data_IF_100522547818
#
_entry.id   IF_100522547818
#
_cell.length_a   1.000
_cell.length_b   1.000
_cell.length_c   1.000
_cell.angle_alpha   90.00
_cell.angle_beta   90.00
_cell.angle_gamma   90.00
#
_symmetry.space_group_name_H-M   'P 1'
#
loop_
_entity.id
_entity.type
_entity.pdbx_description
1 polymer ?
#
# COMPACT_ATOMS: atom_id res chain seq x y z
N UNK A 1 18.05 18.56 -15.68
CA UNK A 1 17.30 17.58 -15.76
C UNK A 1 16.91 16.95 -14.50
N UNK A 2 15.99 17.05 -14.05
CA UNK A 2 15.36 17.66 -12.74
C UNK A 2 15.51 16.26 -11.89
N UNK A 3 15.99 17.00 -10.77
CA UNK A 3 16.33 15.43 -9.79
C UNK A 3 14.71 14.49 -9.86
N UNK A 4 15.14 13.28 -9.65
CA UNK A 4 13.69 12.64 -9.45
C UNK A 4 13.81 12.32 -7.95
N UNK A 5 13.04 13.08 -7.35
CA UNK A 5 13.54 12.61 -5.41
C UNK A 5 12.71 11.54 -5.29
N UNK A 6 13.36 10.39 -4.95
CA UNK A 6 12.96 9.11 -4.48
C UNK A 6 11.76 9.79 -3.27
N UNK A 7 10.35 9.16 -3.83
CA UNK A 7 9.42 9.12 -2.63
C UNK A 7 9.41 9.32 -1.61
N UNK A 8 9.26 10.17 -0.60
CA UNK A 8 9.45 10.58 0.80
C UNK A 8 9.09 8.72 1.32
N UNK A 9 9.44 8.27 2.30
CA UNK A 9 8.97 7.64 3.26
C UNK A 9 7.60 7.57 3.63
N UNK A 10 7.48 8.85 3.92
CA UNK A 10 6.17 9.93 4.71
C UNK A 10 4.77 9.61 3.33
N UNK A 11 5.30 9.87 2.82
CA UNK A 11 4.20 9.45 0.86
C UNK A 11 3.85 7.84 0.81
N UNK A 12 4.82 7.18 0.98
CA UNK A 12 4.69 5.73 0.94
C UNK A 12 3.58 5.21 1.89
N UNK A 13 3.93 5.39 2.91
CA UNK A 13 3.54 5.48 4.41
C UNK A 13 1.65 6.16 4.18
N UNK A 14 1.69 7.57 3.91
CA UNK A 14 0.20 7.99 3.30
C UNK A 14 -0.50 7.09 2.57
N UNK A 15 0.13 6.85 1.44
CA UNK A 15 -0.21 5.80 0.39
C UNK A 15 -1.09 4.43 1.58
N UNK A 16 -0.19 4.07 2.12
CA UNK A 16 -0.54 2.92 2.74
C UNK A 16 -1.55 3.11 4.06
N UNK A 17 -1.76 4.21 4.49
CA UNK A 17 -2.62 4.65 5.57
C UNK A 17 -4.46 4.75 4.84
N UNK A 18 -3.82 5.58 3.41
CA UNK A 18 -5.14 5.83 2.61
C UNK A 18 -5.65 4.66 1.78
N UNK A 19 -4.76 3.58 1.92
CA UNK A 19 -5.37 2.11 1.41
C UNK A 19 -6.18 1.90 2.19
N UNK A 20 -5.48 1.38 3.46
CA UNK A 20 -6.19 1.04 4.85
C UNK A 20 -7.67 1.48 4.98
N UNK A 21 -7.93 3.01 4.63
CA UNK A 21 -8.61 3.63 4.86
C UNK A 21 -9.96 3.27 3.77
N UNK A 22 -9.55 3.00 2.61
CA UNK A 22 -10.22 2.15 1.55
C UNK A 22 -11.03 1.26 1.50
N UNK A 23 -10.20 0.37 2.39
CA UNK A 23 -10.35 -1.06 2.33
C UNK A 23 -11.39 -1.43 3.52
N UNK A 24 -11.07 -0.44 4.79
CA UNK A 24 -12.25 -0.42 6.06
C UNK A 24 -13.31 0.51 5.33
N UNK A 25 -13.40 1.64 4.36
CA UNK A 25 -14.54 1.44 3.71
C UNK A 25 -15.07 0.74 2.94
N UNK A 26 -14.93 0.15 2.11
CA UNK A 26 -15.54 -1.24 0.94
C UNK A 26 -15.87 -2.46 2.19
N UNK A 27 -15.26 -2.29 3.41
CA UNK A 27 -15.72 -3.46 3.84
C UNK A 27 -16.90 -2.94 5.01
N UNK A 28 -17.20 -1.73 5.55
CA UNK A 28 -18.12 -0.96 6.15
C UNK A 28 -19.39 -1.02 5.21
N UNK A 29 -19.33 -0.29 3.85
CA UNK A 29 -19.94 -0.50 2.69
C UNK A 29 -21.02 -1.43 2.59
N UNK A 30 -19.88 -2.92 2.56
CA UNK A 30 -20.64 -4.18 1.83
C UNK A 30 -20.85 -5.11 2.99
N UNK A 31 -21.28 -4.24 4.20
CA UNK A 31 -21.96 -5.21 5.11
C UNK A 31 -21.71 -6.51 5.52
N UNK A 32 -20.07 -6.85 4.78
CA UNK A 32 -19.92 -8.19 5.83
C UNK A 32 -19.66 -9.25 4.56
N UNK A 33 -20.27 -8.84 2.93
CA UNK A 33 -19.97 -10.02 2.06
C UNK A 33 -19.32 -9.36 1.36
N UNK A 34 -17.86 -10.18 2.02
CA UNK A 34 -16.55 -10.48 1.34
C UNK A 34 -16.66 -11.55 0.00
N UNK A 35 -17.32 -10.72 -1.12
CA UNK A 35 -17.19 -11.81 -2.77
C UNK A 35 -15.63 -12.04 -3.19
N UNK A 36 -15.32 -13.27 -3.43
CA UNK A 36 -14.07 -13.60 -4.08
C UNK A 36 -13.35 -12.60 -4.47
N UNK A 37 -13.48 -11.88 -5.56
CA UNK A 37 -12.86 -11.07 -6.47
C UNK A 37 -12.54 -10.23 -5.61
N UNK A 38 -13.22 -9.42 -4.82
CA UNK A 38 -12.71 -7.92 -4.09
C UNK A 38 -11.52 -8.82 -2.71
N UNK A 39 -11.95 -10.01 -2.20
CA UNK A 39 -10.98 -10.20 -1.55
C UNK A 39 -9.08 -10.18 -2.75
N UNK A 40 -9.44 -10.70 -3.69
CA UNK A 40 -8.41 -10.68 -5.23
C UNK A 40 -7.70 -9.57 -5.11
N UNK A 41 -8.59 -8.61 -5.70
CA UNK A 41 -8.50 -7.08 -5.59
C UNK A 41 -7.70 -6.48 -4.85
N UNK A 42 -8.38 -6.68 -3.48
CA UNK A 42 -7.70 -6.07 -1.74
C UNK A 42 -6.16 -6.63 -1.65
N UNK A 43 -6.25 -7.83 -2.08
CA UNK A 43 -4.70 -8.47 -1.91
C UNK A 43 -3.94 -8.23 -2.56
N UNK A 44 -4.12 -7.67 -4.08
CA UNK A 44 -3.38 -7.54 -4.88
C UNK A 44 -2.75 -5.91 -5.03
N UNK A 45 -3.68 -5.37 -4.61
CA UNK A 45 -3.90 -3.43 -4.66
C UNK A 45 -3.13 -3.20 -3.25
N UNK A 46 -2.96 -4.76 -2.05
CA UNK A 46 -2.06 -4.67 -1.06
C UNK A 46 -0.51 -4.44 -1.50
N UNK A 47 -0.23 -5.69 -2.19
CA UNK A 47 1.21 -5.73 -2.65
C UNK A 47 2.01 -4.85 -3.30
N UNK A 48 0.85 -3.73 -4.29
CA UNK A 48 1.46 -2.64 -4.98
C UNK A 48 1.63 -1.73 -4.15
N UNK A 49 0.92 -1.57 -2.83
CA UNK A 49 1.22 -0.09 -2.67
C UNK A 49 2.48 -0.59 -1.35
N UNK A 50 2.55 -1.98 -0.93
CA UNK A 50 3.19 -2.23 0.07
C UNK A 50 5.04 -2.30 -0.44
N UNK A 51 4.82 -3.11 -2.08
CA UNK A 51 5.97 -3.47 -2.63
C UNK A 51 7.28 -1.93 -1.99
N UNK A 52 7.38 -0.62 -2.91
CA UNK A 52 7.58 0.34 -2.50
C UNK A 52 8.30 0.84 -1.29
N UNK A 53 7.31 0.38 -0.11
CA UNK A 53 7.61 0.08 1.23
C UNK A 53 8.90 -0.71 1.59
N UNK A 54 8.69 -1.89 0.93
CA UNK A 54 10.07 -2.90 1.48
C UNK A 54 11.06 -2.64 0.72
N UNK A 55 10.92 -1.99 -0.72
CA UNK A 55 11.80 -1.50 -0.97
C UNK A 55 12.83 -0.87 -0.62
N UNK A 56 12.03 0.40 -0.63
CA UNK A 56 12.89 1.50 0.55
C UNK A 56 13.15 1.26 2.27
N UNK A 57 12.52 0.35 2.35
CA UNK A 57 13.50 -0.21 4.05
C UNK A 57 14.96 -0.79 3.62
N UNK A 58 14.50 -1.99 2.29
CA UNK A 58 15.47 -2.90 1.94
C UNK A 58 16.90 -1.57 1.62
N UNK A 59 16.36 -0.52 1.18
CA UNK A 59 17.33 0.40 0.64
C UNK A 59 18.31 0.99 1.70
N UNK A 60 17.37 1.19 2.62
CA UNK A 60 17.80 2.53 3.79
C UNK A 60 18.49 1.39 5.07
N UNK A 61 18.71 0.29 4.92
CA UNK A 61 19.43 -0.98 5.39
C UNK A 61 19.45 -2.03 5.11
N UNK A 62 20.76 -1.82 3.83
CA UNK A 62 21.45 -2.72 3.82
C UNK A 62 22.29 -3.85 4.55
N UNK A 63 21.52 -4.87 4.60
CA UNK A 63 22.27 -5.89 5.38
C UNK A 63 23.72 -5.42 5.37
N UNK A 64 24.41 -5.29 6.36
CA UNK A 64 26.13 -5.76 6.88
C UNK A 64 25.97 -7.10 6.82
#
# INVERSE_FOLDING_TARGET
>A
MAYRRPLTTRQMLLFALLWLSLVGYTLWMRGGRLDGPTLLTLLLSAVFVFYPIIKSWRQRHPRR
#
